data_IF_418005097905
#
_entry.id   IF_418005097905
#
_cell.length_a   1.000
_cell.length_b   1.000
_cell.length_c   1.000
_cell.angle_alpha   90.00
_cell.angle_beta   90.00
_cell.angle_gamma   90.00
#
_symmetry.space_group_name_H-M   'P 1'
#
loop_
_entity.id
_entity.type
_entity.pdbx_description
1 polymer ?
#
# COMPACT_ATOMS: atom_id res chain seq x y z
N UNK A 1 -29.97 -24.12 26.75
CA UNK A 1 -28.67 -24.30 26.47
C UNK A 1 -28.11 -23.59 24.64
N UNK A 2 -27.81 -22.31 24.41
CA UNK A 2 -27.45 -22.05 22.97
C UNK A 2 -26.15 -21.87 22.95
N UNK A 3 -25.57 -22.86 22.66
CA UNK A 3 -24.48 -23.38 21.96
C UNK A 3 -24.25 -22.08 21.25
N UNK A 4 -23.36 -21.18 21.83
CA UNK A 4 -22.40 -20.22 21.08
C UNK A 4 -21.28 -20.86 20.85
N UNK A 5 -21.02 -21.27 19.40
CA UNK A 5 -19.50 -21.76 18.60
C UNK A 5 -18.99 -20.28 18.75
N UNK A 6 -17.81 -20.58 19.31
CA UNK A 6 -17.15 -19.69 19.77
C UNK A 6 -16.34 -19.44 17.97
N UNK A 7 -16.76 -19.08 17.08
CA UNK A 7 -16.01 -19.54 15.75
C UNK A 7 -14.83 -18.33 15.91
N UNK A 8 -13.69 -18.74 16.18
CA UNK A 8 -12.57 -18.28 15.94
C UNK A 8 -12.63 -17.66 14.55
N UNK A 9 -11.96 -16.44 14.43
CA UNK A 9 -11.87 -16.04 13.24
C UNK A 9 -10.90 -17.49 12.32
N UNK A 10 -11.15 -17.54 10.86
CA UNK A 10 -10.74 -18.71 10.05
C UNK A 10 -8.95 -17.24 9.96
N UNK A 11 -7.90 -17.97 10.17
CA UNK A 11 -6.40 -18.12 9.71
C UNK A 11 -6.50 -16.82 8.22
N UNK A 12 -6.08 -15.56 8.46
CA UNK A 12 -5.36 -15.34 7.06
C UNK A 12 -5.18 -16.20 6.25
N UNK A 13 -5.55 -16.28 5.04
CA UNK A 13 -4.59 -17.09 3.99
C UNK A 13 -3.21 -16.74 3.89
N UNK A 14 -2.20 -17.61 3.73
CA UNK A 14 -1.17 -16.88 3.47
C UNK A 14 -0.92 -16.32 1.66
N UNK A 15 0.21 -15.09 1.46
CA UNK A 15 -0.16 -14.51 0.56
C UNK A 15 0.53 -15.07 -0.31
N UNK A 16 -0.11 -14.68 -1.88
CA UNK A 16 0.25 -15.70 -2.97
C UNK A 16 1.47 -15.38 -3.63
N UNK A 17 2.06 -16.62 -4.46
CA UNK A 17 3.30 -16.21 -5.33
C UNK A 17 2.61 -16.35 -6.87
N UNK A 18 3.45 -15.90 -7.72
CA UNK A 18 2.69 -15.59 -9.06
C UNK A 18 2.31 -14.47 -9.70
N UNK A 19 1.39 -14.67 -11.22
CA UNK A 19 0.89 -14.08 -11.60
C UNK A 19 -0.91 -14.24 -11.18
N UNK A 20 -0.91 -12.66 -11.22
CA UNK A 20 -2.32 -12.39 -11.48
C UNK A 20 -3.07 -11.42 -12.10
N UNK A 21 -4.34 -11.58 -11.99
CA UNK A 21 -5.36 -10.75 -13.23
C UNK A 21 -6.65 -10.22 -12.77
N UNK A 22 -6.71 -9.37 -13.18
CA UNK A 22 -8.17 -8.66 -12.72
C UNK A 22 -8.34 -7.44 -11.63
N UNK A 23 -8.77 -6.41 -11.29
CA UNK A 23 -9.18 -5.43 -10.34
C UNK A 23 -9.49 -6.50 -9.07
N UNK A 24 -10.30 -6.85 -9.17
CA UNK A 24 -11.04 -7.24 -7.44
C UNK A 24 -10.10 -8.64 -7.51
N UNK A 25 -8.97 -9.02 -7.90
CA UNK A 25 -8.11 -9.68 -7.53
C UNK A 25 -7.45 -8.72 -6.86
N UNK A 26 -6.82 -7.77 -7.86
CA UNK A 26 -5.63 -6.83 -6.98
C UNK A 26 -6.11 -5.89 -5.93
N UNK A 27 -7.18 -5.70 -5.88
CA UNK A 27 -7.82 -4.98 -5.05
C UNK A 27 -8.04 -6.29 -3.52
N UNK A 28 -8.28 -6.92 -3.91
CA UNK A 28 -8.16 -8.13 -2.53
C UNK A 28 -7.43 -8.20 -1.88
N UNK A 29 -5.86 -8.50 -3.14
CA UNK A 29 -4.24 -8.87 -2.79
C UNK A 29 -4.09 -7.42 -1.80
N UNK A 30 -4.78 -6.28 -1.75
CA UNK A 30 -3.95 -4.96 -1.82
C UNK A 30 -4.72 -4.95 0.31
N UNK A 31 -5.84 -5.82 0.53
CA UNK A 31 -6.62 -5.79 1.63
C UNK A 31 -5.97 -6.86 2.54
N UNK A 32 -5.35 -8.18 1.78
CA UNK A 32 -4.66 -9.53 2.08
C UNK A 32 -3.23 -8.85 2.61
N UNK A 33 -2.31 -8.22 1.83
CA UNK A 33 -1.31 -7.82 2.47
C UNK A 33 -1.05 -6.53 3.40
N UNK A 34 -2.15 -5.71 3.78
CA UNK A 34 -2.36 -4.84 5.01
C UNK A 34 -3.17 -5.84 6.26
N UNK A 35 -4.05 -6.79 5.99
CA UNK A 35 -4.24 -7.49 6.84
C UNK A 35 -3.08 -8.67 7.73
N UNK A 36 -1.80 -8.89 6.17
CA UNK A 36 -1.32 -9.80 6.76
C UNK A 36 0.34 -8.98 7.54
N UNK A 37 0.37 -7.64 7.02
CA UNK A 37 1.35 -6.41 7.14
C UNK A 37 0.67 -6.24 9.23
N UNK A 38 -0.21 -6.21 9.51
CA UNK A 38 -0.49 -6.21 11.00
C UNK A 38 -0.63 -7.27 11.73
N UNK A 39 -0.82 -8.65 11.16
CA UNK A 39 -0.29 -9.94 11.55
C UNK A 39 0.83 -10.37 12.06
N UNK A 40 1.49 -9.90 10.84
CA UNK A 40 2.91 -10.34 11.07
C UNK A 40 3.71 -9.51 11.75
N UNK A 41 3.70 -8.21 11.74
CA UNK A 41 4.11 -7.12 12.54
C UNK A 41 5.55 -6.64 11.50
N UNK A 42 4.86 -6.45 9.73
CA UNK A 42 6.01 -5.71 9.34
C UNK A 42 6.61 -4.91 9.65
N UNK A 43 8.03 -4.37 9.35
CA UNK A 43 8.04 -3.16 9.98
C UNK A 43 8.26 -1.55 9.11
N UNK A 44 8.12 -2.29 7.61
CA UNK A 44 7.94 -1.27 6.58
C UNK A 44 6.93 -1.65 5.36
N UNK A 45 6.56 -0.72 5.03
CA UNK A 45 5.67 -0.68 3.86
C UNK A 45 6.23 0.31 2.60
N UNK A 46 6.32 -0.01 1.42
CA UNK A 46 6.31 1.05 0.21
C UNK A 46 4.95 0.51 -0.34
N UNK A 47 4.13 1.73 -0.78
CA UNK A 47 3.52 1.64 -1.90
C UNK A 47 3.79 2.67 -2.89
N UNK A 48 3.62 2.29 -4.18
CA UNK A 48 3.50 3.13 -5.19
C UNK A 48 2.88 2.93 -6.54
N UNK A 49 1.68 4.17 -6.67
CA UNK A 49 1.01 4.38 -8.37
C UNK A 49 0.86 5.42 -8.39
N UNK A 50 0.84 5.87 -9.79
CA UNK A 50 0.43 6.95 -10.36
C UNK A 50 -0.95 7.85 -9.54
N UNK A 51 -1.80 7.45 -9.31
CA UNK A 51 -2.67 7.88 -8.43
C UNK A 51 -3.56 7.35 -7.83
N UNK A 52 -3.16 6.01 -7.28
CA UNK A 52 -4.14 5.01 -6.32
C UNK A 52 -5.47 5.37 -6.07
N UNK A 53 -6.06 5.33 -7.32
CA UNK A 53 -7.56 5.66 -7.84
C UNK A 53 -8.47 4.32 -7.90
N UNK A 54 -7.74 3.12 -7.94
CA UNK A 54 -8.37 1.98 -8.10
C UNK A 54 -8.47 1.25 -6.99
N UNK A 55 -7.09 1.81 -5.84
CA UNK A 55 -6.97 1.21 -4.98
C UNK A 55 -7.74 1.38 -3.39
N UNK A 56 -8.17 0.19 -2.78
CA UNK A 56 -8.90 -0.16 -1.80
C UNK A 56 -8.63 0.74 -0.68
N UNK A 57 -7.70 2.09 -0.81
CA UNK A 57 -7.12 2.81 0.68
C UNK A 57 -8.31 3.30 1.34
N UNK A 58 -9.44 3.42 1.01
CA UNK A 58 -10.40 4.41 1.68
C UNK A 58 -11.58 3.67 2.40
N UNK A 59 -10.87 1.98 2.13
CA UNK A 59 -12.22 1.38 2.67
C UNK A 59 -11.91 1.08 3.93
N UNK A 60 -12.74 1.14 5.02
CA UNK A 60 -12.77 0.74 6.31
C UNK A 60 -11.98 -0.89 6.81
N UNK A 61 -11.87 -1.47 6.08
CA UNK A 61 -11.29 -2.82 6.73
C UNK A 61 -9.85 -2.82 6.23
N UNK A 62 -9.51 -1.73 5.35
CA UNK A 62 -8.30 -1.53 5.27
C UNK A 62 -7.78 -0.67 6.24
N UNK A 63 -7.85 0.58 5.80
CA UNK A 63 -7.87 1.55 7.06
C UNK A 63 -7.99 1.05 9.03
N UNK A 64 -8.38 0.15 9.05
CA UNK A 64 -8.26 -0.35 10.20
C UNK A 64 -7.35 -1.80 10.53
N UNK A 65 -6.47 -2.12 8.99
CA UNK A 65 -5.41 -3.41 8.70
C UNK A 65 -4.72 -2.20 9.32
N UNK A 66 -4.39 -1.18 9.03
CA UNK A 66 -3.39 0.15 8.77
C UNK A 66 -3.74 0.82 10.53
N UNK A 67 -4.56 0.88 10.64
CA UNK A 67 -4.40 1.22 12.40
C UNK A 67 -3.94 0.45 13.02
N UNK A 68 -3.89 -1.26 13.17
CA UNK A 68 -3.81 -2.22 14.01
C UNK A 68 -2.01 -2.76 13.21
N UNK A 69 -1.68 -2.23 12.16
CA UNK A 69 -0.41 -2.19 11.79
C UNK A 69 0.58 -0.97 13.06
N UNK A 70 -0.15 0.22 12.63
CA UNK A 70 0.82 1.44 12.61
C UNK A 70 1.17 1.74 14.31
N UNK A 71 2.88 1.94 14.71
CA UNK A 71 3.63 1.67 15.35
C UNK A 71 4.73 2.51 15.90
N UNK A 72 5.26 3.33 16.11
CA UNK A 72 6.64 4.07 16.60
C UNK A 72 7.45 3.42 15.99
N UNK A 73 8.33 3.15 15.42
CA UNK A 73 9.30 2.66 14.82
C UNK A 73 9.08 1.66 13.02
N UNK A 74 7.77 1.40 13.28
CA UNK A 74 7.45 1.60 11.66
C UNK A 74 8.01 2.15 10.90
N UNK A 75 7.52 2.22 9.30
CA UNK A 75 7.66 3.06 8.27
C UNK A 75 6.98 2.59 7.39
N UNK A 76 6.58 3.75 7.00
CA UNK A 76 5.42 3.84 5.67
C UNK A 76 5.89 4.45 4.93
N UNK A 77 6.29 4.75 3.69
CA UNK A 77 6.33 4.84 2.29
C UNK A 77 5.53 5.49 0.82
N UNK A 78 4.57 6.03 0.34
CA UNK A 78 4.14 6.36 -0.28
C UNK A 78 4.51 7.50 -1.24
N UNK A 79 4.43 6.84 -2.72
CA UNK A 79 4.98 7.35 -4.34
C UNK A 79 3.91 7.69 -5.34
N UNK A 80 3.64 8.93 -4.99
CA UNK A 80 2.70 9.18 -6.65
C UNK A 80 3.20 9.72 -7.26
N UNK A 81 2.29 10.15 -8.72
CA UNK A 81 2.18 11.20 -9.55
C UNK A 81 1.41 12.55 -9.00
N UNK A 82 0.37 11.98 -8.16
CA UNK A 82 -0.62 13.21 -7.62
C UNK A 82 -1.53 12.41 -6.89
N UNK A 83 -2.21 13.41 -5.70
CA UNK A 83 -2.87 12.53 -4.51
C UNK A 83 -4.00 13.41 -4.78
N UNK A 84 -4.56 13.75 -5.64
CA UNK A 84 -5.68 14.39 -5.78
C UNK A 84 -6.70 13.12 -5.91
N UNK A 85 -6.26 11.88 -6.17
CA UNK A 85 -7.54 11.14 -6.22
C UNK A 85 -7.49 10.65 -4.70
N UNK A 86 -6.76 10.52 -4.24
CA UNK A 86 -6.31 10.02 -2.67
C UNK A 86 -7.24 10.31 -1.74
N UNK A 87 -7.13 11.91 -1.97
CA UNK A 87 -7.96 13.29 -1.38
C UNK A 87 -9.47 12.79 -1.42
N UNK A 88 -9.76 13.13 -2.74
CA UNK A 88 -10.73 12.79 -3.05
C UNK A 88 -11.97 11.50 -2.98
N UNK A 89 -11.28 10.21 -3.08
CA UNK A 89 -11.95 9.36 -3.36
C UNK A 89 -12.07 8.00 -2.07
N UNK A 90 -10.22 8.76 -1.04
CA UNK A 90 -9.29 8.02 0.47
C UNK A 90 -9.78 8.57 1.61
N UNK A 91 -10.46 9.30 1.78
CA UNK A 91 -10.83 9.98 2.81
C UNK A 91 -10.23 9.43 4.20
N UNK A 92 -10.35 8.25 4.75
CA UNK A 92 -10.34 7.75 5.92
C UNK A 92 -9.35 7.25 5.86
N UNK A 93 -8.61 6.93 4.70
CA UNK A 93 -6.62 6.66 4.87
C UNK A 93 -5.96 8.25 4.72
N UNK A 94 -6.76 9.31 4.23
CA UNK A 94 -6.12 10.32 4.68
C UNK A 94 -6.39 10.98 6.15
N UNK A 95 -7.29 10.68 6.83
CA UNK A 95 -7.12 10.33 8.19
C UNK A 95 -6.08 10.14 8.80
N UNK A 96 -5.98 9.03 8.59
CA UNK A 96 -5.03 8.07 9.31
C UNK A 96 -3.63 8.23 8.50
N UNK A 97 -3.17 8.89 7.56
CA UNK A 97 -2.28 9.27 7.18
C UNK A 97 -1.82 10.87 7.97
N UNK A 98 -2.89 11.50 8.21
CA UNK A 98 -2.61 12.74 9.27
C UNK A 98 -2.87 12.56 11.04
N UNK A 99 -2.73 11.12 11.34
CA UNK A 99 -2.90 10.76 12.74
C UNK A 99 -0.91 10.32 12.84
N UNK A 100 -0.79 9.61 11.88
CA UNK A 100 0.59 8.63 12.10
C UNK A 100 1.44 9.16 10.73
N UNK A 101 1.70 10.81 11.18
CA UNK A 101 2.52 11.58 10.19
C UNK A 101 3.67 11.18 10.31
N UNK A 102 4.07 11.02 11.54
CA UNK A 102 5.57 11.00 11.92
C UNK A 102 6.33 9.04 11.95
N UNK A 103 5.62 8.26 11.33
CA UNK A 103 5.85 6.99 10.32
C UNK A 103 5.94 7.28 8.89
N UNK A 104 4.90 8.14 8.23
CA UNK A 104 4.10 8.33 7.09
C UNK A 104 5.44 9.13 6.04
N UNK A 105 6.25 8.74 5.31
CA UNK A 105 6.65 9.68 4.00
C UNK A 105 5.77 9.54 2.64
N UNK A 106 5.72 10.82 2.45
CA UNK A 106 4.79 10.78 0.99
C UNK A 106 5.67 11.56 0.00
N UNK A 107 5.73 10.76 -1.04
CA UNK A 107 6.61 11.18 -1.88
C UNK A 107 6.11 11.63 -3.29
N UNK A 108 5.87 12.83 -3.93
CA UNK A 108 4.81 12.97 -5.55
C UNK A 108 6.44 13.29 -6.84
N UNK A 109 6.05 12.88 -7.26
CA UNK A 109 6.54 13.34 -8.77
C UNK A 109 5.56 13.62 -9.88
N UNK A 110 5.17 14.82 -10.09
CA UNK A 110 4.09 15.41 -10.72
C UNK A 110 4.38 15.90 -12.36
N UNK A 111 6.05 15.64 -12.69
CA UNK A 111 6.22 15.91 -13.89
C UNK A 111 6.75 14.41 -14.41
N UNK A 112 6.46 13.13 -14.14
CA UNK A 112 6.18 11.79 -14.44
C UNK A 112 5.51 11.62 -15.03
N UNK A 113 5.73 10.55 -16.44
CA UNK A 113 4.40 10.14 -17.10
C UNK A 113 4.13 9.54 -15.97
N UNK A 114 2.91 9.11 -15.93
CA UNK A 114 1.98 8.33 -15.19
C UNK A 114 2.30 6.24 -15.50
N UNK A 115 2.60 6.02 -16.63
CA UNK A 115 2.98 5.21 -17.05
C UNK A 115 4.17 4.68 -16.46
N UNK A 116 4.89 5.83 -16.21
CA UNK A 116 6.38 4.98 -15.69
C UNK A 116 6.75 4.60 -14.77
N UNK A 117 5.69 5.03 -13.91
CA UNK A 117 5.75 4.95 -12.34
C UNK A 117 4.94 3.42 -12.12
N UNK A 118 5.68 3.35 -10.64
CA UNK A 118 5.79 1.38 -10.49
C UNK A 118 4.63 1.65 -9.86
N UNK A 119 3.67 0.46 -9.92
CA UNK A 119 2.32 0.25 -9.16
C UNK A 119 2.70 -1.23 -8.58
N UNK A 120 3.13 -0.62 -7.30
CA UNK A 120 3.52 -1.89 -6.41
C UNK A 120 3.01 -1.39 -5.03
N UNK A 121 2.82 -2.94 -4.06
CA UNK A 121 3.24 -2.66 -2.76
C UNK A 121 4.64 -3.79 -2.33
N UNK A 122 5.32 -3.15 -1.14
CA UNK A 122 6.64 -4.33 -1.40
C UNK A 122 6.53 -3.93 0.39
N UNK A 123 7.04 -4.76 0.64
CA UNK A 123 7.68 -4.90 2.50
C UNK A 123 8.70 -6.12 2.31
N UNK A 124 9.46 -5.98 3.48
CA UNK A 124 10.58 -7.07 3.48
C UNK A 124 10.01 -8.34 3.55
N UNK A 125 8.57 -8.93 3.12
CA UNK A 125 8.67 -10.43 3.30
C UNK A 125 7.86 -11.08 2.18
N UNK A 126 7.51 -9.68 1.49
CA UNK A 126 6.57 -10.08 0.17
C UNK A 126 6.39 -8.79 -0.76
N UNK A 127 6.05 -8.85 -2.00
CA UNK A 127 6.03 -7.77 -2.32
C UNK A 127 4.94 -8.17 -4.18
N UNK A 128 4.08 -7.56 -4.10
CA UNK A 128 3.17 -7.23 -5.18
C UNK A 128 3.65 -6.02 -6.63
N UNK A 129 4.12 -6.33 -7.40
CA UNK A 129 4.08 -5.43 -8.45
C UNK A 129 3.20 -5.45 -9.74
N UNK A 130 2.31 -4.76 -9.82
CA UNK A 130 0.70 -4.59 -10.73
C UNK A 130 1.90 -3.97 -12.74
N UNK A 131 2.34 -4.76 -13.55
CA UNK A 131 3.05 -4.85 -14.42
C UNK A 131 2.33 -3.81 -15.76
N UNK A 132 0.90 -4.08 -15.68
CA UNK A 132 -0.05 -3.24 -16.54
C UNK A 132 -1.62 -2.94 -15.81
N UNK A 133 -1.15 -1.76 -15.17
CA UNK A 133 -2.45 -1.23 -14.47
C UNK A 133 -3.36 -1.09 -15.05
N UNK A 134 -3.40 -0.61 -16.58
CA UNK A 134 -4.71 -0.85 -16.89
C UNK A 134 -5.91 -2.12 -16.78
N UNK A 135 -5.57 -2.90 -16.94
CA UNK A 135 -5.61 -4.52 -17.09
C UNK A 135 -5.39 -5.05 -15.70
N UNK A 136 -4.64 -4.55 -14.71
CA UNK A 136 -4.69 -4.76 -13.49
C UNK A 136 -4.17 -6.04 -13.57
N UNK A 137 -2.69 -6.81 -14.32
CA UNK A 137 -2.26 -7.93 -14.26
C UNK A 137 -0.73 -7.47 -13.59
N UNK A 138 -0.31 -8.08 -12.95
CA UNK A 138 0.32 -8.25 -12.20
C UNK A 138 1.83 -9.58 -11.94
N UNK A 139 2.75 -9.46 -11.13
CA UNK A 139 3.08 -10.62 -10.42
C UNK A 139 3.34 -10.02 -8.97
N UNK A 140 3.39 -11.52 -7.55
CA UNK A 140 3.65 -11.23 -6.52
C UNK A 140 4.45 -12.12 -5.84
N UNK A 141 5.08 -12.11 -4.91
CA UNK A 141 6.11 -13.65 -4.36
C UNK A 141 6.75 -13.11 -3.24
N UNK A 142 7.61 -14.07 -2.59
CA UNK A 142 8.45 -13.62 -1.34
C UNK A 142 10.04 -13.67 -1.78
N UNK A 143 10.40 -14.39 -2.97
CA UNK A 143 11.53 -14.38 -3.19
C UNK A 143 12.24 -13.09 -3.27
N UNK A 144 13.59 -13.21 -2.39
CA UNK A 144 14.55 -12.20 -2.29
C UNK A 144 14.63 -11.34 -3.59
N UNK A 145 15.21 -12.10 -4.62
CA UNK A 145 15.80 -11.10 -5.38
C UNK A 145 14.72 -10.22 -6.14
N UNK A 146 13.36 -10.88 -6.21
CA UNK A 146 12.24 -9.72 -6.67
C UNK A 146 12.17 -8.90 -5.65
N UNK A 147 12.09 -9.09 -4.44
CA UNK A 147 11.90 -7.85 -3.52
C UNK A 147 13.72 -6.87 -3.76
N UNK A 148 14.42 -7.89 -3.56
CA UNK A 148 15.74 -6.84 -3.62
C UNK A 148 15.33 -5.50 -4.77
N UNK A 149 15.07 -6.61 -6.41
CA UNK A 149 15.07 -5.74 -7.25
C UNK A 149 13.91 -4.32 -7.23
N UNK A 150 12.74 -4.68 -6.80
CA UNK A 150 11.79 -3.80 -6.63
C UNK A 150 12.35 -2.85 -6.02
N UNK A 151 12.49 -3.15 -4.52
CA UNK A 151 13.29 -2.05 -3.61
C UNK A 151 14.45 -1.13 -4.38
N UNK A 152 15.00 -1.89 -4.76
CA UNK A 152 16.20 -0.57 -5.99
C UNK A 152 15.38 0.35 -6.68
N UNK A 153 14.55 -0.16 -7.54
CA UNK A 153 13.57 0.22 -8.74
C UNK A 153 12.82 1.40 -7.27
N UNK A 154 12.04 0.96 -6.41
CA UNK A 154 11.12 2.65 -5.53
C UNK A 154 11.97 3.30 -5.26
N UNK A 155 13.51 2.92 -4.68
CA UNK A 155 14.31 3.84 -4.06
C UNK A 155 14.66 4.87 -5.00
N UNK A 156 15.14 5.09 -6.37
CA UNK A 156 15.26 5.68 -7.34
C UNK A 156 14.24 6.52 -7.47
N UNK A 157 13.17 6.01 -7.45
CA UNK A 157 12.11 6.93 -7.31
C UNK A 157 12.02 8.20 -6.34
N UNK A 158 12.04 7.65 -5.30
CA UNK A 158 12.10 8.33 -4.15
C UNK A 158 12.84 9.37 -3.59
N UNK A 159 14.47 8.68 -4.01
CA UNK A 159 15.14 9.63 -3.87
C UNK A 159 15.44 10.37 -5.06
N UNK A 160 15.69 9.92 -6.22
CA UNK A 160 16.54 11.01 -7.36
C UNK A 160 15.53 11.14 -7.98
N UNK A 161 14.10 11.08 -7.96
CA UNK A 161 13.02 11.75 -9.05
C UNK A 161 11.49 11.89 -8.17
N UNK A 162 11.72 12.40 -7.30
CA UNK A 162 10.47 12.71 -5.96
C UNK A 162 10.92 14.17 -5.41
N UNK A 163 9.87 14.19 -4.87
CA UNK A 163 9.99 15.87 -4.07
C UNK A 163 9.03 15.54 -2.53
N UNK A 164 8.90 16.07 -1.71
CA UNK A 164 8.10 15.46 -0.67
C UNK A 164 6.17 16.45 -1.24
N UNK A 165 5.83 15.60 -0.93
CA UNK A 165 4.48 15.67 -1.46
C UNK A 165 3.16 15.24 0.01
N UNK A 166 1.73 15.58 -0.66
CA UNK A 166 0.64 14.96 0.26
C UNK A 166 1.38 15.23 1.97
N UNK A 167 0.89 17.03 2.40
CA UNK A 167 1.91 17.26 3.77
C UNK A 167 0.58 16.67 4.67
N UNK A 168 0.68 16.29 6.26
CA UNK A 168 -0.29 15.96 6.87
C UNK A 168 -1.28 16.50 7.40
N UNK A 169 -1.23 18.33 7.32
CA UNK A 169 -1.79 19.11 7.62
C UNK A 169 -2.23 20.29 6.16
N UNK A 170 -3.32 19.68 5.91
CA UNK A 170 -3.83 21.16 5.43
C UNK A 170 -3.55 22.80 6.58
N UNK A 171 -2.70 23.41 6.64
CA UNK A 171 -3.04 24.67 6.60
C UNK A 171 -4.32 25.18 5.90
N UNK A 172 -4.81 24.88 7.46
CA UNK A 172 -6.48 25.34 7.55
C UNK A 172 -6.07 26.71 7.30
N UNK A 173 -6.27 27.81 6.50
CA UNK A 173 -6.58 28.82 6.62
C UNK A 173 -8.68 28.74 7.49
#
# INVERSE_FOLDING_TARGET
MTDVADTLPEPLPDLPAGRFSGRETFQQLVRDAFATAARDGWHEIVISDAHFHDWPLGERVVVESLQAWARSGRRFIMLACSYDDVIRRHARFVRWRGTWDHIITCRRSPAANPLDMPSALWSPQWVMHRLDPERCVGVTGSEPDRRVLLRESLNEWVRGKSTPGFPSTTLGL
#
